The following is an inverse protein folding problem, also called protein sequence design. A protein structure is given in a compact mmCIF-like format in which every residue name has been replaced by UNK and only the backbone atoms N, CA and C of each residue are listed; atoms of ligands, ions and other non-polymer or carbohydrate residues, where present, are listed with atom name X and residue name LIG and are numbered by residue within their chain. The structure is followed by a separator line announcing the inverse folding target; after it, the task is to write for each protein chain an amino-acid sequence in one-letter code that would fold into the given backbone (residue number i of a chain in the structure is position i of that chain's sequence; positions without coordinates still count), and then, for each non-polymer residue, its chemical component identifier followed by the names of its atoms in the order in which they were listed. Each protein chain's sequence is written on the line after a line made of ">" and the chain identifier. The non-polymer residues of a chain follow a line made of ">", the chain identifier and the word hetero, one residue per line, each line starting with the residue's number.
data_IF_209158252212
#
_entry.id   IF_209158252212
#
_cell.length_a   1.000
_cell.length_b   1.000
_cell.length_c   1.000
_cell.angle_alpha   90.00
_cell.angle_beta   90.00
_cell.angle_gamma   90.00
#
_symmetry.space_group_name_H-M   'P 1'
#
loop_
_entity.id
_entity.type
_entity.pdbx_description
1 polymer ?
#
# COMPACT_ATOMS: atom_id res chain seq x y z
N UNK A 1 -10.59 -35.19 -17.23
CA UNK A 1 -10.79 -35.28 -15.89
C UNK A 1 -9.40 -33.62 -15.90
N UNK A 2 -9.85 -32.42 -15.02
CA UNK A 2 -8.88 -31.39 -14.95
C UNK A 2 -7.86 -31.75 -13.58
N UNK A 3 -6.74 -32.28 -13.84
CA UNK A 3 -5.21 -32.60 -13.82
C UNK A 3 -4.98 -31.75 -12.44
N UNK A 4 -5.02 -32.52 -11.59
CA UNK A 4 -4.59 -31.46 -10.03
C UNK A 4 -3.54 -30.81 -10.26
N UNK A 5 -2.67 -29.47 -9.90
CA UNK A 5 -1.64 -29.00 -9.98
C UNK A 5 -0.65 -29.77 -9.29
N UNK A 6 0.32 -29.83 -9.99
CA UNK A 6 1.77 -30.68 -9.62
C UNK A 6 1.83 -29.74 -7.84
N UNK A 7 3.20 -30.42 -7.35
CA UNK A 7 3.60 -29.34 -6.36
C UNK A 7 4.71 -28.54 -6.75
N UNK A 8 5.01 -28.11 -7.88
CA UNK A 8 6.29 -27.51 -8.74
C UNK A 8 4.92 -26.32 -9.21
N UNK A 9 4.06 -26.71 -9.75
CA UNK A 9 3.00 -25.65 -10.01
C UNK A 9 2.40 -24.57 -9.03
N UNK A 10 2.23 -25.52 -7.54
CA UNK A 10 2.05 -24.42 -6.56
C UNK A 10 2.86 -23.71 -5.77
N UNK A 11 4.52 -23.94 -6.17
CA UNK A 11 4.95 -23.88 -5.61
C UNK A 11 5.51 -22.48 -6.41
N UNK A 12 5.65 -22.50 -7.57
CA UNK A 12 5.80 -21.23 -8.55
C UNK A 12 4.35 -20.36 -8.32
N UNK A 13 3.28 -20.76 -8.27
CA UNK A 13 2.08 -20.00 -7.99
C UNK A 13 2.15 -18.80 -6.65
N UNK A 14 2.44 -19.74 -5.64
CA UNK A 14 3.61 -19.43 -4.52
C UNK A 14 3.94 -17.91 -4.25
N UNK A 15 4.88 -18.44 -5.73
CA UNK A 15 6.22 -17.31 -5.96
C UNK A 15 5.52 -15.78 -6.49
N UNK A 16 5.07 -16.50 -7.57
CA UNK A 16 4.23 -15.04 -8.38
C UNK A 16 3.16 -14.01 -7.50
N UNK A 17 2.84 -15.09 -6.65
CA UNK A 17 1.86 -14.25 -5.68
C UNK A 17 2.70 -12.99 -4.57
N UNK A 18 3.91 -14.10 -4.47
CA UNK A 18 4.85 -13.34 -2.93
C UNK A 18 5.39 -12.23 -3.66
N UNK A 19 6.02 -12.18 -5.03
CA UNK A 19 6.28 -11.36 -6.03
C UNK A 19 5.76 -9.58 -6.50
N UNK A 20 3.95 -10.60 -6.55
CA UNK A 20 3.51 -9.60 -6.89
C UNK A 20 3.12 -8.62 -5.49
N UNK A 21 2.99 -9.12 -3.83
CA UNK A 21 2.80 -8.28 -3.18
C UNK A 21 3.88 -7.83 -3.00
N UNK A 22 5.02 -8.14 -3.40
CA UNK A 22 6.15 -7.44 -2.93
C UNK A 22 6.43 -6.34 -4.26
N UNK A 23 5.86 -6.39 -5.25
CA UNK A 23 5.89 -4.63 -5.79
C UNK A 23 4.65 -4.33 -5.42
N UNK A 24 3.60 -4.47 -5.01
CA UNK A 24 2.74 -3.61 -4.23
C UNK A 24 3.36 -3.22 -3.58
N UNK A 25 3.88 -3.72 -2.56
CA UNK A 25 4.39 -2.53 -0.94
C UNK A 25 5.97 -1.72 -1.67
N UNK A 26 6.23 -2.08 -2.94
CA UNK A 26 7.44 -0.93 -3.52
C UNK A 26 6.62 -0.29 -3.84
N UNK A 27 5.27 0.13 -4.67
CA UNK A 27 4.58 0.75 -5.22
C UNK A 27 3.92 1.86 -4.03
N UNK A 28 3.59 1.05 -2.64
CA UNK A 28 3.06 1.91 -1.58
C UNK A 28 3.95 2.78 -1.19
N UNK A 29 5.16 2.08 -0.78
CA UNK A 29 6.07 2.31 0.09
C UNK A 29 6.13 4.70 0.31
N UNK A 30 6.51 4.52 -1.11
CA UNK A 30 6.20 6.22 -1.16
C UNK A 30 5.53 7.42 -0.75
N UNK A 31 3.73 6.16 -0.78
CA UNK A 31 2.52 6.84 -0.66
C UNK A 31 2.86 6.86 0.99
N UNK A 32 3.07 6.02 2.04
CA UNK A 32 3.17 5.55 3.04
C UNK A 32 4.16 7.05 3.42
N UNK A 33 5.58 6.81 3.38
CA UNK A 33 5.99 7.90 3.49
C UNK A 33 5.77 9.49 3.63
N UNK A 34 4.70 9.85 2.57
CA UNK A 34 4.13 11.18 2.23
C UNK A 34 3.02 11.27 3.25
N UNK A 35 1.92 10.33 3.14
CA UNK A 35 1.35 10.35 4.46
C UNK A 35 1.97 10.62 6.07
N UNK A 36 2.96 9.66 6.33
CA UNK A 36 3.50 10.03 7.54
C UNK A 36 4.65 11.12 7.55
N UNK A 37 4.79 11.80 6.72
CA UNK A 37 5.96 12.60 6.64
C UNK A 37 4.50 14.15 6.76
N UNK A 38 3.38 14.34 6.42
CA UNK A 38 2.27 15.24 6.96
C UNK A 38 2.07 14.99 8.36
N UNK A 39 1.93 13.77 8.75
CA UNK A 39 1.52 13.54 10.03
C UNK A 39 2.31 14.88 10.79
N UNK A 40 3.88 13.87 10.81
CA UNK A 40 4.70 14.99 11.71
C UNK A 40 4.57 16.21 11.35
N UNK A 41 4.59 16.95 9.96
CA UNK A 41 4.53 18.09 9.96
C UNK A 41 2.94 18.52 10.47
N UNK A 42 1.99 18.16 10.65
CA UNK A 42 1.04 18.32 11.25
C UNK A 42 0.96 18.72 12.77
N UNK A 43 1.49 17.30 13.42
CA UNK A 43 2.13 17.56 14.65
C UNK A 43 3.34 18.94 15.29
N UNK A 44 4.15 19.10 14.50
CA UNK A 44 4.92 20.16 14.49
C UNK A 44 4.07 21.30 14.46
N UNK A 45 3.23 21.40 13.86
CA UNK A 45 2.23 22.93 13.20
C UNK A 45 1.31 23.05 14.70
N UNK A 46 1.84 21.32 15.61
CA UNK A 46 0.41 22.00 17.06
C UNK A 46 -0.66 21.49 17.10
N UNK A 47 -1.43 20.61 16.06
CA UNK A 47 -1.93 19.70 15.82
C UNK A 47 -2.13 18.64 16.91
N UNK A 48 -3.35 17.83 17.33
CA UNK A 48 -3.57 16.62 18.34
C UNK A 48 -2.83 15.62 17.81
N UNK A 49 -2.44 14.80 18.06
CA UNK A 49 -2.08 13.40 17.31
C UNK A 49 -2.95 13.05 16.54
N UNK A 50 -4.36 12.67 17.50
CA UNK A 50 -5.06 12.10 16.74
C UNK A 50 -5.99 12.73 15.46
N UNK A 51 -6.06 14.62 15.48
CA UNK A 51 -6.19 15.06 14.17
C UNK A 51 -5.35 14.80 13.47
N UNK A 52 -3.70 14.73 13.99
CA UNK A 52 -2.67 14.57 12.12
C UNK A 52 -2.44 13.41 12.23
N UNK A 53 -3.47 12.37 12.72
CA UNK A 53 -3.43 10.92 12.42
C UNK A 53 -5.13 10.93 11.38
N UNK A 54 -5.94 11.40 12.08
CA UNK A 54 -6.95 11.39 10.81
C UNK A 54 -6.50 11.68 9.64
N UNK A 55 -6.20 12.90 9.68
CA UNK A 55 -6.18 13.48 8.28
C UNK A 55 -4.67 13.23 7.38
N UNK A 56 -3.81 11.93 7.85
CA UNK A 56 -3.12 11.47 7.54
C UNK A 56 -3.43 10.36 6.69
N UNK A 57 -4.16 9.49 7.42
CA UNK A 57 -5.02 8.57 6.56
C UNK A 57 -5.87 8.86 5.94
N UNK A 58 -6.53 9.91 5.84
CA UNK A 58 -7.30 10.70 4.54
C UNK A 58 -6.50 10.33 3.48
N UNK A 59 -5.39 11.76 3.46
CA UNK A 59 -4.39 11.59 2.61
C UNK A 59 -3.61 10.46 1.84
N UNK A 60 -3.13 9.31 2.86
CA UNK A 60 -3.09 8.15 2.19
C UNK A 60 -3.81 7.60 1.34
N UNK A 61 -5.21 7.32 1.63
CA UNK A 61 -6.67 7.27 0.77
C UNK A 61 -6.92 7.78 -0.12
N UNK A 62 -6.34 8.90 -0.61
CA UNK A 62 -6.60 10.30 -1.53
C UNK A 62 -5.66 9.58 -2.66
N UNK A 63 -4.04 9.33 -2.04
CA UNK A 63 -3.35 9.00 -2.98
C UNK A 63 -2.75 7.78 -3.31
N UNK A 64 -3.64 6.32 -2.52
CA UNK A 64 -4.00 5.06 -3.08
C UNK A 64 -5.12 5.43 -4.39
N UNK A 65 -5.92 5.87 -4.02
CA UNK A 65 -6.94 6.49 -4.65
C UNK A 65 -6.40 7.12 -6.55
N UNK A 66 -5.42 8.14 -6.60
CA UNK A 66 -5.03 8.07 -7.54
C UNK A 66 -4.08 7.45 -7.97
N UNK A 67 -3.06 6.71 -7.19
CA UNK A 67 -2.41 5.65 -7.83
C UNK A 67 -2.61 4.37 -8.57
N UNK A 68 -3.93 4.17 -8.09
CA UNK A 68 -4.74 3.42 -8.55
C UNK A 68 -6.34 3.05 -9.17
N UNK A 69 -7.21 4.53 -9.00
CA UNK A 69 -8.09 4.56 -9.56
C UNK A 69 -8.27 5.16 -11.25
N UNK A 70 -6.98 5.90 -11.24
CA UNK A 70 -6.77 6.64 -12.91
C UNK A 70 -6.62 5.98 -13.74
N UNK A 71 -6.40 4.74 -14.35
CA UNK A 71 -6.33 4.23 -15.42
C UNK A 71 -7.67 3.10 -15.77
N UNK A 72 -8.14 3.75 -16.66
CA UNK A 72 -9.04 3.73 -17.74
C UNK A 72 -9.03 4.23 -19.19
#
# INVERSE_FOLDING_TARGET
>A
MADRPDRDEITRAAAEVAEGMHNVAELVAPIDEHALGYRRKLERDGWSATAAEAMAVELHHQLLAQAFGGRR
#
